data_IF_809475190958
#
_entry.id   IF_809475190958
#
_cell.length_a   1.000
_cell.length_b   1.000
_cell.length_c   1.000
_cell.angle_alpha   90.00
_cell.angle_beta   90.00
_cell.angle_gamma   90.00
#
_symmetry.space_group_name_H-M   'P 1'
#
loop_
_entity.id
_entity.type
_entity.pdbx_description
1 polymer ?
#
# COMPACT_ATOMS: atom_id res chain seq x y z
N UNK A 1 -31.77 -71.79 -28.79
CA UNK A 1 -30.61 -71.41 -28.77
C UNK A 1 -30.07 -70.00 -28.86
N UNK A 2 -29.06 -69.11 -27.61
CA UNK A 2 -28.99 -67.93 -27.39
C UNK A 2 -27.77 -67.71 -28.55
N UNK A 3 -27.80 -67.14 -29.37
CA UNK A 3 -26.73 -66.03 -30.37
C UNK A 3 -25.60 -65.43 -29.25
N UNK A 4 -24.47 -66.52 -29.14
CA UNK A 4 -23.26 -65.96 -28.85
C UNK A 4 -22.69 -64.25 -29.18
N UNK A 5 -22.90 -62.85 -28.43
CA UNK A 5 -22.45 -62.14 -29.71
C UNK A 5 -21.19 -62.13 -29.67
N UNK A 6 -20.70 -62.29 -30.84
CA UNK A 6 -19.43 -62.55 -31.25
C UNK A 6 -18.51 -61.10 -30.87
N UNK A 7 -17.04 -61.39 -29.95
CA UNK A 7 -16.47 -60.29 -28.85
C UNK A 7 -15.31 -60.15 -29.69
N UNK A 8 -14.75 -58.90 -29.49
CA UNK A 8 -14.26 -58.24 -30.87
C UNK A 8 -12.76 -58.49 -29.61
N UNK A 9 -11.65 -59.18 -31.14
CA UNK A 9 -10.26 -59.57 -29.70
C UNK A 9 -9.32 -58.78 -30.04
N UNK A 10 -8.43 -58.50 -29.56
CA UNK A 10 -7.33 -57.84 -29.52
C UNK A 10 -6.09 -58.73 -30.88
N UNK A 11 -5.28 -57.97 -31.34
CA UNK A 11 -4.26 -58.62 -32.48
C UNK A 11 -3.49 -59.29 -31.95
N UNK A 12 -3.07 -58.99 -30.68
CA UNK A 12 -2.10 -60.14 -29.88
C UNK A 12 -2.04 -59.46 -28.27
N UNK A 13 -1.83 -60.27 -27.51
CA UNK A 13 -1.83 -59.59 -26.63
C UNK A 13 0.12 -59.99 -25.41
N UNK A 14 0.94 -60.09 -26.58
CA UNK A 14 2.72 -60.97 -26.21
C UNK A 14 3.14 -59.10 -26.19
N UNK A 15 2.69 -58.21 -26.83
CA UNK A 15 3.51 -57.23 -27.06
C UNK A 15 2.72 -55.71 -26.51
N UNK A 16 3.27 -54.75 -25.91
CA UNK A 16 2.43 -53.79 -24.98
C UNK A 16 1.89 -52.40 -25.79
N UNK A 17 2.25 -52.50 -27.23
CA UNK A 17 1.28 -51.96 -28.47
C UNK A 17 0.18 -52.41 -29.26
N UNK A 18 -0.21 -53.92 -29.09
CA UNK A 18 -0.69 -54.86 -29.87
C UNK A 18 -2.19 -55.10 -28.87
N UNK A 19 -1.92 -55.24 -27.24
CA UNK A 19 -2.30 -55.62 -26.69
C UNK A 19 -3.61 -54.37 -25.73
N UNK A 20 -4.79 -55.28 -25.73
CA UNK A 20 -5.99 -54.56 -25.09
C UNK A 20 -6.12 -54.40 -23.97
N UNK A 21 -6.50 -53.50 -23.08
CA UNK A 21 -7.00 -53.75 -21.69
C UNK A 21 -5.93 -53.08 -20.70
N UNK A 22 -4.44 -52.37 -21.63
CA UNK A 22 -3.39 -52.03 -20.31
C UNK A 22 -3.76 -50.75 -19.54
N UNK A 23 -3.34 -50.77 -18.48
CA UNK A 23 -3.61 -49.83 -17.50
C UNK A 23 -2.46 -48.53 -17.85
N UNK A 24 -3.36 -47.61 -18.34
CA UNK A 24 -2.83 -46.03 -18.30
C UNK A 24 -2.20 -46.16 -16.98
N UNK A 25 -0.77 -45.19 -16.79
CA UNK A 25 0.16 -44.67 -15.92
C UNK A 25 -0.42 -43.70 -16.02
N UNK A 26 -0.98 -43.50 -14.21
CA UNK A 26 -1.20 -41.51 -14.22
C UNK A 26 -0.29 -41.73 -12.68
N UNK A 27 0.08 -40.26 -12.51
CA UNK A 27 0.44 -39.88 -11.29
C UNK A 27 -0.49 -39.92 -10.09
N UNK A 28 -0.45 -40.40 -8.78
CA UNK A 28 -1.60 -40.69 -7.97
C UNK A 28 -1.84 -38.81 -7.46
N UNK A 29 -0.95 -38.57 -7.28
CA UNK A 29 -0.72 -37.11 -6.92
C UNK A 29 -0.86 -35.94 -7.91
N UNK A 30 -1.84 -35.07 -7.78
CA UNK A 30 -2.17 -33.73 -8.29
C UNK A 30 -1.07 -32.66 -7.99
N UNK A 31 -0.19 -32.36 -8.56
CA UNK A 31 0.91 -31.11 -8.34
C UNK A 31 0.27 -29.64 -8.76
N UNK A 32 -0.09 -28.83 -7.75
CA UNK A 32 -0.08 -27.42 -7.91
C UNK A 32 0.72 -26.89 -7.35
N UNK A 33 1.25 -25.66 -8.56
CA UNK A 33 2.16 -24.55 -8.76
C UNK A 33 1.64 -23.46 -8.44
N UNK A 34 -0.10 -23.39 -8.14
CA UNK A 34 -0.36 -21.91 -8.13
C UNK A 34 0.35 -21.10 -6.57
N UNK A 35 0.73 -20.10 -6.28
CA UNK A 35 1.38 -19.21 -6.13
C UNK A 35 0.18 -18.54 -4.39
N UNK A 36 0.36 -19.75 -3.11
CA UNK A 36 -0.20 -19.49 -2.15
C UNK A 36 0.12 -18.65 -1.21
N UNK A 37 0.50 -17.36 -2.31
CA UNK A 37 1.07 -16.12 -0.75
C UNK A 37 0.12 -15.52 -0.68
N UNK A 38 -0.12 -15.19 0.82
CA UNK A 38 -1.11 -14.08 1.62
C UNK A 38 -0.14 -13.18 2.27
N UNK A 39 0.99 -12.48 1.88
CA UNK A 39 1.78 -11.83 2.84
C UNK A 39 1.26 -10.33 3.84
N UNK A 40 0.69 -9.86 2.90
CA UNK A 40 -0.25 -9.01 3.84
C UNK A 40 -1.05 -9.56 4.75
N UNK A 41 -2.30 -10.25 4.21
CA UNK A 41 -3.02 -11.72 5.22
C UNK A 41 -2.58 -12.24 6.15
N UNK A 42 -1.21 -12.43 6.36
CA UNK A 42 0.13 -13.09 7.33
C UNK A 42 0.49 -12.00 8.10
N UNK A 43 1.04 -11.11 7.89
CA UNK A 43 2.00 -10.28 8.24
C UNK A 43 0.91 -8.95 9.02
N UNK A 44 0.03 -8.76 8.60
CA UNK A 44 -0.80 -7.43 8.97
C UNK A 44 -1.70 -7.93 10.36
N UNK A 45 -1.54 -7.40 11.44
CA UNK A 45 -2.10 -7.91 12.96
C UNK A 45 -3.24 -7.69 12.20
N UNK A 46 -4.31 -8.88 13.23
CA UNK A 46 -5.96 -8.86 13.25
C UNK A 46 -6.06 -7.86 14.46
N UNK A 47 -6.98 -7.08 13.79
CA UNK A 47 -7.23 -5.85 15.01
C UNK A 47 -9.08 -6.56 15.52
N UNK A 48 -9.26 -5.90 16.35
CA UNK A 48 -10.75 -5.97 16.94
C UNK A 48 -11.74 -5.99 15.83
N UNK A 49 -12.93 -6.87 15.81
CA UNK A 49 -13.36 -7.27 14.86
C UNK A 49 -14.55 -5.63 14.75
N UNK A 50 -15.01 -5.87 13.03
CA UNK A 50 -15.60 -4.17 12.85
C UNK A 50 -16.82 -4.35 13.21
N UNK A 51 -17.54 -3.17 13.84
CA UNK A 51 -18.90 -3.52 14.65
C UNK A 51 -20.00 -2.40 13.11
N UNK A 52 -19.53 -1.82 12.17
CA UNK A 52 -20.16 -1.46 11.09
C UNK A 52 -19.63 -1.41 10.03
N UNK A 53 -20.26 -1.62 8.81
CA UNK A 53 -19.76 -1.53 7.27
C UNK A 53 -18.65 -0.47 6.79
N UNK A 54 -19.10 1.04 7.64
CA UNK A 54 -17.79 1.71 7.80
C UNK A 54 -17.38 2.04 9.06
N UNK A 55 -15.85 1.91 9.24
CA UNK A 55 -15.73 2.01 10.49
C UNK A 55 -14.43 3.35 10.39
N UNK A 56 -14.49 3.90 11.50
CA UNK A 56 -13.40 4.89 11.56
C UNK A 56 -12.71 5.21 13.14
N UNK A 57 -11.63 5.69 12.74
CA UNK A 57 -10.22 5.98 13.58
C UNK A 57 -10.01 7.45 13.89
N UNK A 58 -9.79 7.57 14.87
CA UNK A 58 -9.31 9.07 15.06
C UNK A 58 -7.44 9.23 14.95
N UNK A 59 -7.11 10.39 14.84
CA UNK A 59 -5.62 10.53 14.63
C UNK A 59 -5.36 11.61 15.40
N UNK A 60 -4.21 11.80 16.11
CA UNK A 60 -3.74 13.12 16.90
C UNK A 60 -2.59 13.37 16.06
N UNK A 61 -2.34 14.91 16.00
CA UNK A 61 -0.47 15.45 16.21
C UNK A 61 -0.56 16.32 16.85
N UNK A 62 0.69 16.47 17.00
CA UNK A 62 1.18 17.34 18.75
C UNK A 62 1.29 18.81 17.60
N UNK A 63 1.41 19.91 17.96
CA UNK A 63 1.22 20.97 17.76
C UNK A 63 2.93 21.45 17.32
N UNK A 64 3.21 22.27 16.25
CA UNK A 64 4.65 22.45 16.20
C UNK A 64 5.12 23.51 17.70
N UNK A 65 6.87 22.75 17.60
CA UNK A 65 7.21 23.58 18.48
C UNK A 65 6.70 25.29 18.21
N UNK A 66 6.96 26.09 19.57
CA UNK A 66 7.25 27.22 19.50
C UNK A 66 7.80 28.20 20.54
N UNK A 67 8.11 28.94 20.67
CA UNK A 67 9.17 29.75 21.46
C UNK A 67 8.79 30.32 22.45
N UNK A 68 8.59 29.14 23.56
CA UNK A 68 7.94 29.15 24.95
C UNK A 68 8.43 30.21 26.26
N UNK A 69 9.30 31.02 26.19
CA UNK A 69 9.87 31.84 26.84
C UNK A 69 8.61 32.88 27.96
N UNK A 70 8.65 32.52 28.62
CA UNK A 70 7.79 33.15 29.33
C UNK A 70 8.27 33.78 30.65
N UNK A 71 7.65 35.78 31.14
CA UNK A 71 8.00 36.21 32.19
C UNK A 71 8.37 35.30 33.64
N UNK A 72 9.11 35.84 34.46
CA UNK A 72 9.07 35.28 36.14
C UNK A 72 7.26 35.69 36.82
N UNK A 73 6.75 36.98 36.19
CA UNK A 73 5.23 37.09 36.41
C UNK A 73 4.57 37.35 35.71
N UNK A 74 3.93 36.92 35.05
CA UNK A 74 2.94 36.92 34.26
C UNK A 74 1.44 36.19 34.32
N UNK A 75 0.49 36.82 33.73
CA UNK A 75 -1.01 36.04 33.88
C UNK A 75 -0.97 34.97 32.81
N UNK A 76 -1.83 33.76 33.49
CA UNK A 76 -1.76 32.81 32.41
C UNK A 76 -2.67 32.90 31.30
N UNK A 77 -2.70 32.90 29.68
CA UNK A 77 -3.06 33.15 29.04
C UNK A 77 -3.59 31.33 28.42
N UNK A 78 -4.67 30.99 27.88
CA UNK A 78 -5.43 29.79 27.73
C UNK A 78 -5.82 29.39 26.45
N UNK A 79 -5.24 28.98 25.28
CA UNK A 79 -5.61 28.68 24.15
C UNK A 79 -6.67 27.54 24.18
N UNK A 80 -7.15 27.54 23.14
CA UNK A 80 -7.92 26.11 22.36
C UNK A 80 -7.17 25.35 22.45
N UNK A 81 -7.14 23.95 22.91
CA UNK A 81 -6.16 23.12 22.76
C UNK A 81 -7.00 21.87 21.97
N UNK A 82 -6.17 20.92 21.64
CA UNK A 82 -6.68 19.53 20.43
C UNK A 82 -6.80 20.06 19.34
N UNK A 83 -6.43 18.69 18.42
CA UNK A 83 -7.36 18.73 17.16
C UNK A 83 -7.16 17.21 16.88
N UNK A 84 -8.22 16.48 16.36
CA UNK A 84 -8.55 15.32 15.98
C UNK A 84 -9.15 15.08 14.46
N UNK A 85 -8.30 14.48 13.61
CA UNK A 85 -8.29 13.95 12.38
C UNK A 85 -9.35 12.62 12.78
N UNK A 86 -10.25 12.85 11.50
CA UNK A 86 -11.22 11.24 11.50
C UNK A 86 -11.08 10.52 9.91
N UNK A 87 -9.93 9.73 10.16
CA UNK A 87 -9.85 8.41 9.16
C UNK A 87 -10.86 7.28 8.81
N UNK A 88 -11.20 7.18 8.20
CA UNK A 88 -12.33 5.99 7.46
C UNK A 88 -11.75 4.60 6.44
N UNK A 89 -12.56 3.95 6.69
CA UNK A 89 -12.64 2.71 5.48
C UNK A 89 -13.73 1.59 5.57
N UNK A 90 -13.91 0.87 4.88
CA UNK A 90 -15.01 0.26 4.50
C UNK A 90 -14.73 -1.30 4.61
N UNK A 91 -16.09 -2.54 4.71
CA UNK A 91 -15.92 -3.57 4.74
C UNK A 91 -16.09 -4.18 3.21
N UNK A 92 -15.73 -4.64 3.28
CA UNK A 92 -15.31 -5.87 1.68
C UNK A 92 -16.57 -7.05 1.87
N UNK A 93 -16.82 -6.96 0.98
CA UNK A 93 -17.86 -8.98 1.12
C UNK A 93 -16.79 -9.38 -0.21
N UNK A 94 -16.33 -10.56 0.48
CA UNK A 94 -15.94 -11.76 -0.64
C UNK A 94 -16.62 -13.61 -0.39
N UNK A 95 -16.68 -13.49 -1.59
CA UNK A 95 -17.86 -14.72 -1.77
C UNK A 95 -17.14 -15.63 -3.04
N UNK A 96 -16.69 -16.89 -2.73
CA UNK A 96 -16.18 -18.20 -3.39
C UNK A 96 -17.30 -18.88 -3.53
N UNK A 97 -17.65 -19.64 -4.44
CA UNK A 97 -18.85 -20.63 -4.69
C UNK A 97 -18.50 -21.77 -5.54
N UNK A 98 -19.06 -22.96 -5.12
CA UNK A 98 -18.78 -23.95 -6.24
C UNK A 98 -20.15 -25.10 -6.20
N UNK A 99 -19.84 -25.67 -6.80
CA UNK A 99 -20.63 -27.19 -7.14
C UNK A 99 -20.11 -28.54 -7.88
N UNK A 100 -20.52 -29.41 -7.14
CA UNK A 100 -20.04 -30.81 -8.20
C UNK A 100 -21.20 -31.85 -8.22
N UNK A 101 -21.26 -31.91 -9.19
CA UNK A 101 -22.32 -32.92 -9.49
C UNK A 101 -22.25 -34.58 -9.00
N UNK A 102 -23.40 -35.13 -8.34
CA UNK A 102 -23.40 -36.49 -7.44
C UNK A 102 -23.19 -37.55 -8.00
N UNK A 103 -23.38 -37.60 -9.42
CA UNK A 103 -22.42 -38.81 -10.43
C UNK A 103 -21.03 -38.10 -10.27
N UNK A 104 -20.61 -37.14 -10.35
CA UNK A 104 -18.79 -36.74 -10.85
C UNK A 104 -18.31 -36.88 -9.22
N UNK A 105 -19.13 -37.39 -7.84
CA UNK A 105 -18.86 -37.43 -6.68
C UNK A 105 -18.47 -39.15 -6.57
N UNK A 106 -19.19 -40.02 -6.85
CA UNK A 106 -19.21 -41.23 -7.18
C UNK A 106 -19.01 -41.90 -7.94
N UNK A 107 -18.44 -41.45 -9.45
CA UNK A 107 -17.43 -42.01 -10.49
C UNK A 107 -15.86 -42.44 -9.64
N UNK A 108 -15.30 -43.21 -9.98
CA UNK A 108 -14.10 -43.50 -9.18
C UNK A 108 -13.12 -42.70 -10.30
N UNK A 109 -12.12 -42.19 -9.25
CA UNK A 109 -11.20 -41.48 -9.58
C UNK A 109 -9.37 -42.50 -10.03
N UNK A 110 -8.80 -41.78 -11.00
CA UNK A 110 -7.45 -42.49 -11.10
C UNK A 110 -6.22 -41.93 -10.00
N UNK A 111 -6.61 -40.63 -9.55
CA UNK A 111 -5.87 -39.80 -8.45
C UNK A 111 -6.66 -40.21 -6.72
N UNK A 112 -5.27 -40.18 -5.84
CA UNK A 112 -5.65 -40.73 -4.76
C UNK A 112 -6.87 -40.00 -4.31
N UNK A 113 -7.45 -38.66 -4.21
CA UNK A 113 -8.66 -38.09 -3.82
C UNK A 113 -9.96 -38.42 -4.76
N UNK A 114 -11.01 -39.14 -3.82
CA UNK A 114 -12.04 -40.30 -4.90
C UNK A 114 -12.73 -38.80 -4.72
N UNK A 115 -12.98 -38.43 -3.54
CA UNK A 115 -14.20 -36.89 -3.38
C UNK A 115 -13.76 -35.84 -4.17
N UNK A 116 -14.60 -35.38 -5.27
CA UNK A 116 -14.03 -33.97 -5.94
C UNK A 116 -14.40 -33.05 -4.86
N UNK A 117 -15.42 -33.33 -4.10
CA UNK A 117 -16.13 -31.37 -3.09
C UNK A 117 -15.30 -31.33 -2.37
N UNK A 118 -14.75 -31.97 -1.54
CA UNK A 118 -14.29 -31.36 -0.42
C UNK A 118 -12.31 -30.55 -0.99
N UNK A 119 -11.89 -31.53 -2.32
CA UNK A 119 -10.91 -30.99 -2.54
C UNK A 119 -11.35 -29.67 -3.44
N UNK A 120 -12.32 -29.47 -3.95
CA UNK A 120 -12.77 -28.07 -4.34
C UNK A 120 -13.12 -26.99 -3.61
N UNK A 121 -13.18 -27.46 -2.54
CA UNK A 121 -13.19 -26.62 -1.08
C UNK A 121 -12.64 -26.11 -0.80
N UNK A 122 -11.55 -26.44 -0.96
CA UNK A 122 -9.76 -26.55 -0.24
C UNK A 122 -9.36 -25.69 -1.21
N UNK A 123 -9.52 -25.79 -2.36
CA UNK A 123 -9.25 -24.73 -3.62
C UNK A 123 -9.81 -23.41 -3.53
N UNK A 124 -10.83 -23.30 -3.63
CA UNK A 124 -11.68 -22.22 -2.93
C UNK A 124 -11.72 -21.32 -1.88
N UNK A 125 -11.34 -21.92 -0.59
CA UNK A 125 -10.58 -21.27 0.74
C UNK A 125 -8.97 -21.16 0.19
N UNK A 126 -8.37 -21.07 -0.48
CA UNK A 126 -6.61 -20.81 -0.96
C UNK A 126 -7.41 -19.55 -2.20
N UNK A 127 -8.20 -19.98 -2.80
CA UNK A 127 -8.90 -18.37 -3.64
C UNK A 127 -8.97 -17.72 -3.19
N UNK A 128 -10.55 -17.70 -2.18
CA UNK A 128 -10.55 -16.26 -1.19
C UNK A 128 -9.46 -16.18 -0.63
N UNK A 129 -8.33 -16.41 -0.15
CA UNK A 129 -7.23 -16.14 0.59
C UNK A 129 -6.35 -15.04 -0.26
N UNK A 130 -6.37 -15.70 -1.68
CA UNK A 130 -5.78 -14.66 -2.93
C UNK A 130 -6.27 -13.48 -3.30
N UNK A 131 -7.71 -13.64 -3.29
CA UNK A 131 -8.80 -12.45 -3.55
C UNK A 131 -8.85 -11.46 -2.28
N UNK A 132 -8.73 -11.56 -1.04
CA UNK A 132 -8.78 -10.95 0.25
C UNK A 132 -6.92 -10.24 0.24
N UNK A 133 -6.25 -11.30 -0.42
CA UNK A 133 -4.51 -10.13 -0.63
C UNK A 133 -4.57 -9.35 -1.88
N UNK A 134 -5.38 -9.60 -2.35
CA UNK A 134 -5.50 -8.54 -3.95
C UNK A 134 -6.28 -7.16 -3.50
N UNK A 135 -7.18 -7.78 -2.73
CA UNK A 135 -7.98 -6.38 -2.39
C UNK A 135 -6.99 -5.48 -1.24
N UNK A 136 -6.27 -6.07 -0.45
CA UNK A 136 -5.53 -5.41 0.37
C UNK A 136 -4.04 -4.78 -0.35
N UNK A 137 -3.76 -5.45 -1.26
CA UNK A 137 -2.69 -4.90 -1.96
C UNK A 137 -2.60 -4.21 -3.04
N UNK A 138 -4.21 -4.23 -3.96
CA UNK A 138 -4.14 -3.37 -5.11
C UNK A 138 -5.14 -2.54 -4.72
N UNK A 139 -5.98 -2.29 -3.99
CA UNK A 139 -7.47 -1.70 -3.78
C UNK A 139 -6.95 -0.06 -3.80
N UNK A 140 -7.33 1.10 -4.54
CA UNK A 140 -7.19 2.06 -4.01
C UNK A 140 -8.16 3.24 -3.92
N UNK A 141 -9.20 2.25 -4.09
CA UNK A 141 -10.67 3.06 -3.33
C UNK A 141 -11.70 2.53 -2.39
N UNK A 142 -11.75 3.31 -1.17
CA UNK A 142 -13.25 2.86 0.05
C UNK A 142 -13.74 3.46 -0.93
N UNK A 143 -14.72 2.32 -0.36
CA UNK A 143 -16.64 2.73 -0.61
C UNK A 143 -17.59 1.91 0.11
N UNK A 144 -18.69 2.16 0.02
CA UNK A 144 -19.90 1.46 0.05
C UNK A 144 -20.61 0.32 -0.53
N UNK A 145 -20.90 -0.10 -0.65
CA UNK A 145 -22.51 -0.71 -1.36
C UNK A 145 -23.64 0.44 -1.92
N UNK A 146 -23.64 0.53 -3.36
CA UNK A 146 -24.64 1.77 -3.88
C UNK A 146 -25.67 0.87 -4.97
N UNK A 147 -26.40 0.48 -5.21
CA UNK A 147 -27.28 0.05 -6.40
C UNK A 147 -26.72 -1.52 -6.45
N UNK A 148 -26.12 -1.60 -7.91
CA UNK A 148 -25.34 -2.78 -8.19
C UNK A 148 -23.93 -2.41 -8.00
N UNK A 149 -23.08 -1.87 -7.01
CA UNK A 149 -22.07 -1.15 -6.94
C UNK A 149 -21.36 -1.76 -6.01
N UNK A 150 -21.14 -2.55 -6.01
CA UNK A 150 -20.26 -3.59 -4.55
C UNK A 150 -19.05 -2.79 -3.90
N UNK A 151 -19.71 -2.79 -2.32
CA UNK A 151 -19.03 -1.94 -1.64
C UNK A 151 -17.18 -2.79 -1.72
N UNK A 152 -16.44 -2.27 -1.44
CA UNK A 152 -14.87 -2.06 -1.62
C UNK A 152 -13.76 -1.41 -0.45
N UNK A 153 -13.35 -2.33 0.09
CA UNK A 153 -12.06 -1.87 1.07
C UNK A 153 -11.08 -1.13 0.31
N UNK A 154 -10.50 0.27 0.84
CA UNK A 154 -9.31 0.76 0.85
C UNK A 154 -8.11 -0.30 1.28
N UNK A 155 -7.35 -0.47 -0.11
CA UNK A 155 -5.76 -1.58 0.42
C UNK A 155 -4.77 -0.97 1.10
N UNK A 156 -3.75 -0.87 0.87
CA UNK A 156 -2.45 -0.14 1.09
C UNK A 156 -2.27 1.08 0.18
N UNK A 157 -2.29 0.68 -1.29
CA UNK A 157 -2.52 2.06 -2.34
C UNK A 157 -3.45 2.68 -2.06
N UNK A 158 -4.55 2.32 -1.14
CA UNK A 158 -5.55 4.17 -1.24
C UNK A 158 -4.99 5.37 0.13
N UNK A 159 -4.30 4.18 1.31
CA UNK A 159 -3.47 5.14 2.29
C UNK A 159 -2.47 5.80 1.91
N UNK A 160 -2.03 5.38 0.85
CA UNK A 160 -0.59 5.74 0.59
C UNK A 160 -0.71 6.55 -0.97
N UNK A 161 -1.85 7.03 -1.59
CA UNK A 161 -2.15 7.49 -2.93
C UNK A 161 -2.00 9.02 -2.52
N UNK A 162 -0.88 10.33 -3.35
CA UNK A 162 -1.31 11.50 -3.35
C UNK A 162 -2.07 12.12 -2.54
N UNK A 163 -2.25 12.72 -1.22
CA UNK A 163 -2.94 13.65 -0.54
C UNK A 163 -1.97 15.23 -1.22
N UNK A 164 -3.20 15.76 -2.07
CA UNK A 164 -2.70 17.26 -2.85
C UNK A 164 -3.54 18.26 -2.41
N UNK A 165 -3.22 19.49 -2.13
CA UNK A 165 -3.92 20.82 -1.69
C UNK A 165 -3.44 21.18 -2.83
N UNK A 166 -4.09 22.38 -3.48
CA UNK A 166 -3.80 23.54 -4.40
C UNK A 166 -2.86 24.37 -3.72
N UNK A 167 -2.27 24.99 -4.50
CA UNK A 167 -1.36 26.24 -3.83
C UNK A 167 -1.21 27.02 -4.81
N UNK A 168 -1.45 28.50 -4.95
CA UNK A 168 -1.03 29.56 -5.95
C UNK A 168 0.20 30.93 -4.86
N UNK A 169 1.23 30.89 -5.79
CA UNK A 169 2.23 31.72 -5.08
C UNK A 169 2.06 33.23 -5.72
N UNK A 170 2.35 34.05 -4.78
CA UNK A 170 2.64 35.48 -5.75
C UNK A 170 4.13 36.14 -5.49
N UNK A 171 4.26 36.04 -6.61
CA UNK A 171 5.88 36.29 -6.03
C UNK A 171 6.15 37.70 -5.83
N UNK A 172 5.59 38.44 -5.93
CA UNK A 172 5.77 40.06 -5.41
C UNK A 172 5.31 40.12 -3.83
N UNK A 173 4.62 39.03 -3.38
CA UNK A 173 4.12 39.47 -1.53
C UNK A 173 4.88 38.43 -1.12
N UNK A 174 5.44 37.91 -2.20
CA UNK A 174 6.15 35.84 -1.37
C UNK A 174 5.48 35.46 -0.27
N UNK A 175 3.93 35.31 -0.52
CA UNK A 175 2.68 34.48 0.11
C UNK A 175 2.64 33.47 -0.84
N UNK A 176 2.20 32.55 -0.05
CA UNK A 176 1.18 31.36 -1.04
C UNK A 176 -0.08 31.01 -0.51
N UNK A 177 -0.96 30.87 -1.18
CA UNK A 177 -2.52 30.56 -0.87
C UNK A 177 -3.04 29.31 -1.86
N UNK A 178 -3.70 28.51 -0.66
CA UNK A 178 -4.51 27.39 -1.11
C UNK A 178 -5.69 27.84 -1.53
N UNK A 179 -6.50 26.89 -1.88
CA UNK A 179 -7.94 26.79 -2.79
C UNK A 179 -8.90 26.88 -1.30
N UNK A 180 -8.54 25.69 -0.40
CA UNK A 180 -9.23 25.36 0.81
C UNK A 180 -8.36 25.86 2.14
N UNK A 181 -8.82 25.76 3.29
CA UNK A 181 -8.38 25.51 4.59
C UNK A 181 -7.18 24.61 5.03
N UNK A 182 -5.61 25.59 4.93
CA UNK A 182 -5.10 24.07 4.84
C UNK A 182 -4.85 23.58 6.01
N UNK A 183 -5.20 23.71 7.33
CA UNK A 183 -5.28 23.06 8.46
C UNK A 183 -3.74 22.94 9.09
N UNK A 184 -2.87 23.98 8.84
CA UNK A 184 -1.29 23.70 8.90
C UNK A 184 -1.49 25.19 10.12
N UNK A 185 -0.11 24.87 10.89
CA UNK A 185 0.33 25.98 12.28
C UNK A 185 1.29 26.86 11.41
N UNK A 186 1.83 27.76 12.26
CA UNK A 186 3.49 27.64 12.32
C UNK A 186 4.05 27.39 13.03
N UNK A 187 5.40 26.78 12.19
CA UNK A 187 6.10 25.78 12.50
C UNK A 187 6.31 24.44 11.99
N UNK A 188 4.78 24.07 11.52
CA UNK A 188 4.33 23.14 10.43
C UNK A 188 5.90 23.18 9.32
N UNK A 189 5.81 21.93 8.58
CA UNK A 189 6.88 21.57 7.34
C UNK A 189 5.79 20.87 6.36
N UNK A 190 6.18 21.53 5.11
CA UNK A 190 5.35 20.91 3.85
C UNK A 190 6.49 20.70 2.46
N UNK A 191 6.04 20.05 2.18
CA UNK A 191 6.55 19.89 0.53
C UNK A 191 5.60 20.37 -0.70
N UNK A 192 6.46 20.74 -1.93
CA UNK A 192 5.70 20.87 -2.82
C UNK A 192 6.02 20.51 -3.69
N UNK A 193 5.25 19.91 -4.97
CA UNK A 193 5.12 19.42 -5.84
C UNK A 193 4.29 20.02 -7.38
N UNK A 194 4.77 19.79 -8.53
CA UNK A 194 4.34 20.09 -9.28
C UNK A 194 3.54 19.73 -10.39
N UNK A 195 2.78 19.29 -11.10
CA UNK A 195 2.15 18.77 -11.59
C UNK A 195 2.41 18.22 -13.03
N UNK A 196 2.84 17.50 -14.37
CA UNK A 196 3.37 17.32 -15.41
C UNK A 196 4.48 18.12 -15.32
N UNK A 197 4.13 19.28 -16.44
CA UNK A 197 5.59 20.43 -17.47
C UNK A 197 5.25 21.34 -16.35
N UNK A 198 4.60 21.59 -15.11
CA UNK A 198 4.65 22.37 -14.46
C UNK A 198 5.66 22.51 -13.58
N UNK A 199 6.48 24.23 -13.05
CA UNK A 199 7.33 24.12 -12.81
C UNK A 199 7.24 25.01 -11.27
N UNK A 200 7.66 24.75 -10.77
CA UNK A 200 7.76 25.32 -9.48
C UNK A 200 8.26 26.68 -8.94
N UNK A 201 8.11 27.87 -8.13
CA UNK A 201 8.82 28.85 -8.16
C UNK A 201 10.69 28.49 -7.70
N UNK A 202 10.91 29.45 -8.71
CA UNK A 202 12.30 29.66 -8.87
C UNK A 202 13.24 29.08 -7.69
N UNK A 203 13.03 29.47 -6.32
CA UNK A 203 13.42 29.11 -5.31
C UNK A 203 13.25 28.37 -4.28
N UNK A 204 12.04 27.37 -5.17
CA UNK A 204 11.30 26.35 -4.48
C UNK A 204 11.74 24.84 -5.54
N UNK A 205 12.27 23.86 -4.57
CA UNK A 205 12.52 22.54 -5.57
C UNK A 205 11.70 22.04 -4.35
N UNK A 206 11.37 20.53 -5.62
CA UNK A 206 10.82 19.28 -5.37
C UNK A 206 11.27 18.74 -4.19
N UNK A 207 11.18 17.90 -3.31
CA UNK A 207 11.22 17.18 -2.01
C UNK A 207 12.34 17.61 -1.05
N UNK A 208 11.99 19.25 -1.24
CA UNK A 208 12.70 19.74 -0.02
C UNK A 208 11.34 20.44 1.29
N UNK A 209 11.69 20.27 2.05
CA UNK A 209 11.10 20.88 3.47
C UNK A 209 11.27 22.47 3.34
N UNK A 210 9.79 22.82 3.64
CA UNK A 210 9.68 24.43 3.56
C UNK A 210 8.91 24.74 4.90
N UNK A 211 9.25 25.58 5.78
CA UNK A 211 8.20 25.75 7.19
C UNK A 211 7.47 26.81 6.84
N UNK A 212 6.33 26.65 7.16
CA UNK A 212 5.30 27.67 7.34
C UNK A 212 5.00 28.41 8.24
N UNK A 213 4.94 29.88 8.08
CA UNK A 213 4.18 31.02 8.67
C UNK A 213 2.90 31.56 8.59
N UNK A 214 1.65 30.50 9.64
CA UNK A 214 0.57 31.32 9.06
C UNK A 214 -0.13 32.71 9.23
N UNK A 215 -0.72 32.97 8.47
CA UNK A 215 -1.25 34.74 7.90
C UNK A 215 -2.46 34.89 8.07
N UNK A 216 -3.52 33.24 7.57
CA UNK A 216 -4.93 33.39 8.05
C UNK A 216 -5.17 31.89 7.55
N UNK A 217 -6.35 31.12 7.52
CA UNK A 217 -6.52 29.87 6.98
C UNK A 217 -6.32 29.66 6.13
N UNK A 218 -5.97 30.11 4.93
CA UNK A 218 -5.65 29.87 3.63
C UNK A 218 -4.58 30.73 2.83
N UNK A 219 -3.95 31.35 3.98
CA UNK A 219 -2.08 32.00 3.12
C UNK A 219 -1.48 31.75 4.32
N UNK A 220 -0.15 31.83 3.65
CA UNK A 220 1.09 31.52 4.75
C UNK A 220 2.07 32.34 3.92
N UNK A 221 3.01 32.14 4.96
CA UNK A 221 4.85 32.36 3.96
C UNK A 221 5.09 31.34 4.43
N UNK A 222 6.91 31.25 3.46
CA UNK A 222 7.65 30.09 3.78
C UNK A 222 8.99 30.44 4.42
N UNK A 223 9.60 29.49 5.06
CA UNK A 223 11.20 29.97 5.27
C UNK A 223 11.96 28.68 5.37
N UNK A 224 12.99 28.50 4.86
CA UNK A 224 13.84 27.51 4.76
C UNK A 224 13.92 26.98 6.18
N UNK A 225 13.74 27.36 7.41
CA UNK A 225 13.82 26.72 8.77
C UNK A 225 12.72 27.12 9.75
N UNK A 226 12.55 26.54 10.73
CA UNK A 226 12.00 26.68 11.91
C UNK A 226 12.12 27.44 12.49
N UNK A 227 13.08 27.96 12.99
CA UNK A 227 13.52 28.92 13.91
C UNK A 227 13.38 30.21 12.87
N UNK A 228 13.32 30.93 11.59
CA UNK A 228 13.34 31.37 11.28
C UNK A 228 11.53 31.96 10.88
N UNK A 229 10.92 30.71 10.72
CA UNK A 229 9.20 30.91 10.73
C UNK A 229 8.82 31.37 12.31
N UNK A 230 9.24 30.86 13.48
CA UNK A 230 8.79 31.01 14.81
C UNK A 230 9.31 32.50 14.92
N UNK A 231 10.42 32.69 15.29
CA UNK A 231 10.71 34.19 14.50
C UNK A 231 10.22 34.96 14.16
N UNK A 232 9.70 34.63 12.85
CA UNK A 232 8.75 35.97 12.27
C UNK A 232 7.33 35.84 12.55
N UNK A 233 7.16 35.08 13.21
CA UNK A 233 5.63 34.52 14.07
C UNK A 233 5.42 35.45 15.52
N UNK A 234 6.91 35.61 16.14
CA UNK A 234 6.66 36.13 17.41
C UNK A 234 6.17 37.62 17.37
N UNK A 235 5.39 38.00 18.72
CA UNK A 235 5.41 39.49 19.04
C UNK A 235 6.63 40.43 19.10
N UNK A 236 8.01 39.80 18.84
CA UNK A 236 8.82 40.60 19.07
C UNK A 236 9.64 41.05 17.36
N UNK A 237 8.91 39.86 16.33
CA UNK A 237 9.22 39.68 15.31
C UNK A 237 9.85 41.46 15.00
N UNK A 238 10.79 41.24 14.40
CA UNK A 238 11.41 42.66 13.63
C UNK A 238 10.98 42.80 12.31
N UNK A 239 11.29 43.63 11.46
CA UNK A 239 11.27 44.15 9.99
C UNK A 239 12.51 42.59 9.27
N UNK A 240 13.11 42.80 10.51
CA UNK A 240 14.36 41.95 9.47
C UNK A 240 13.66 39.96 9.26
N UNK A 241 13.15 39.68 10.41
CA UNK A 241 12.47 38.60 10.78
C UNK A 241 11.66 38.24 10.15
N UNK A 242 10.70 38.92 9.79
CA UNK A 242 9.49 39.30 8.28
C UNK A 242 9.73 39.20 7.02
N UNK A 243 11.54 39.46 6.52
CA UNK A 243 11.55 39.94 5.23
C UNK A 243 13.24 38.58 5.48
N UNK A 244 13.25 37.35 6.28
CA UNK A 244 13.65 36.03 5.53
C UNK A 244 12.45 35.40 5.06
N UNK A 245 11.31 35.38 4.24
CA UNK A 245 10.81 35.14 3.68
C UNK A 245 11.31 34.88 2.57
N UNK A 246 10.96 33.40 2.31
CA UNK A 246 11.48 33.01 0.86
C UNK A 246 11.10 33.96 -0.01
N UNK A 247 12.30 34.55 -0.99
CA UNK A 247 12.16 35.31 -2.14
C UNK A 247 10.85 34.28 -3.19
N UNK A 248 10.32 34.61 -3.75
CA UNK A 248 9.57 33.40 -4.82
C UNK A 248 10.36 33.21 -6.20
N UNK A 249 10.83 34.35 -6.58
CA UNK A 249 11.17 34.76 -7.37
C UNK A 249 10.24 35.28 -8.97
N UNK A 250 9.65 33.90 -9.07
CA UNK A 250 8.41 33.62 -10.03
C UNK A 250 7.40 33.17 -9.15
N UNK A 251 6.07 33.40 -9.79
CA UNK A 251 5.11 32.20 -9.04
C UNK A 251 4.85 31.18 -9.48
N UNK A 252 5.58 30.52 -10.65
CA UNK A 252 5.97 29.03 -11.23
C UNK A 252 4.77 29.31 -12.25
N UNK A 253 4.64 28.27 -12.95
CA UNK A 253 4.13 27.84 -13.93
C UNK A 253 2.89 26.34 -14.20
N UNK A 254 2.13 26.45 -14.26
CA UNK A 254 0.62 25.21 -13.99
C UNK A 254 0.29 25.06 -12.88
N UNK A 255 -0.37 23.64 -12.50
CA UNK A 255 -1.14 23.42 -11.16
C UNK A 255 0.34 23.15 -10.36
N UNK A 256 0.02 23.81 -9.22
CA UNK A 256 1.17 23.93 -7.88
C UNK A 256 0.44 23.05 -6.79
N UNK A 257 1.09 21.99 -5.97
CA UNK A 257 0.07 21.68 -4.77
C UNK A 257 0.98 21.36 -3.71
N UNK A 258 0.74 21.30 -2.79
CA UNK A 258 0.77 21.62 -1.38
C UNK A 258 0.76 19.10 -1.06
N UNK A 259 1.70 18.90 -1.02
CA UNK A 259 1.70 17.10 -0.38
C UNK A 259 1.72 17.15 0.90
N UNK A 260 0.65 16.60 1.25
CA UNK A 260 0.15 16.29 2.76
C UNK A 260 0.82 14.89 3.28
N UNK A 261 1.16 13.70 2.29
CA UNK A 261 1.45 12.65 2.39
C UNK A 261 2.80 12.22 2.01
N UNK A 262 3.54 10.72 2.33
CA UNK A 262 4.73 10.77 1.96
C UNK A 262 4.99 9.94 0.37
N UNK A 263 4.25 10.54 -0.33
CA UNK A 263 4.63 9.84 -1.90
C UNK A 263 5.25 10.62 -2.55
N UNK A 264 6.43 10.04 -3.56
CA UNK A 264 7.91 10.40 -4.54
C UNK A 264 6.94 9.71 -6.05
N UNK A 265 7.14 10.58 -6.74
CA UNK A 265 6.72 10.59 -7.95
C UNK A 265 7.83 9.80 -8.68
N UNK A 266 7.85 8.65 -9.15
CA UNK A 266 9.10 8.47 -10.58
C UNK A 266 9.30 8.97 -11.72
N UNK A 267 8.17 9.43 -12.01
CA UNK A 267 7.86 10.15 -13.11
C UNK A 267 8.19 9.52 -14.86
N UNK A 268 7.64 8.62 -14.22
CA UNK A 268 7.51 7.18 -15.72
C UNK A 268 9.17 6.96 -15.62
N UNK A 269 10.37 7.03 -14.89
CA UNK A 269 11.80 6.71 -14.77
C UNK A 269 12.08 5.61 -13.57
N UNK A 270 12.69 4.82 -14.21
CA UNK A 270 13.45 4.00 -13.02
C UNK A 270 13.75 4.45 -11.45
N UNK A 271 12.98 4.10 -10.63
CA UNK A 271 13.16 4.50 -9.41
C UNK A 271 14.95 4.66 -9.44
N UNK A 272 15.73 5.50 -8.52
CA UNK A 272 17.21 5.56 -8.08
C UNK A 272 17.11 5.58 -6.09
N UNK A 273 18.36 5.55 -5.78
CA UNK A 273 18.24 5.21 -4.49
C UNK A 273 18.07 7.11 -3.87
N UNK A 274 18.25 7.77 -4.51
CA UNK A 274 17.62 9.08 -3.92
C UNK A 274 16.02 8.84 -3.38
N UNK A 275 15.22 8.42 -4.76
CA UNK A 275 13.47 8.88 -4.30
C UNK A 275 13.58 7.19 -3.20
N UNK A 276 13.76 6.60 -2.94
CA UNK A 276 14.15 5.37 -1.23
C UNK A 276 14.41 6.71 -0.23
N UNK A 277 15.68 7.10 -0.15
CA UNK A 277 16.12 8.33 0.82
C UNK A 277 14.90 9.47 1.22
N UNK A 278 14.56 10.02 0.06
CA UNK A 278 13.50 11.10 0.06
C UNK A 278 12.00 10.50 0.75
N UNK A 279 12.03 9.24 0.38
CA UNK A 279 10.51 8.52 0.83
C UNK A 279 10.56 8.56 2.72
N UNK A 280 12.00 7.85 2.79
CA UNK A 280 12.16 7.74 4.45
C UNK A 280 12.54 8.66 4.68
N UNK A 281 12.92 9.51 4.34
CA UNK A 281 12.96 11.10 5.04
C UNK A 281 11.52 11.91 5.23
N UNK A 282 10.94 11.68 4.21
CA UNK A 282 9.26 12.75 4.71
C UNK A 282 8.55 11.10 5.66
N UNK A 283 8.89 9.86 5.42
CA UNK A 283 8.33 9.14 6.98
C UNK A 283 8.52 9.46 8.29
N UNK A 284 10.70 10.00 8.14
CA UNK A 284 10.98 9.89 9.60
C UNK A 284 10.96 11.38 10.40
N UNK A 285 10.60 12.37 9.09
CA UNK A 285 10.07 13.61 9.67
C UNK A 285 8.47 13.83 10.36
N UNK A 286 7.73 12.96 10.01
CA UNK A 286 6.11 12.62 10.17
C UNK A 286 6.32 11.48 11.56
N UNK A 287 7.25 11.27 12.02
CA UNK A 287 7.34 10.18 13.19
C UNK A 287 7.53 8.83 13.12
N UNK A 288 7.30 8.39 11.63
CA UNK A 288 7.17 6.94 11.03
C UNK A 288 8.16 6.40 10.66
N UNK A 289 8.51 5.25 11.04
CA UNK A 289 9.97 4.15 10.90
C UNK A 289 9.65 3.40 10.15
N UNK A 290 9.40 3.05 8.54
CA UNK A 290 9.52 2.19 7.99
C UNK A 290 10.23 1.30 7.53
N UNK A 291 9.92 -0.19 7.87
CA UNK A 291 11.31 -1.31 7.68
C UNK A 291 10.79 -2.57 6.84
N UNK A 292 9.66 -2.44 6.20
CA UNK A 292 10.10 -3.14 4.81
C UNK A 292 9.36 -2.18 3.66
N UNK A 293 10.29 -2.63 2.84
CA UNK A 293 9.88 -2.07 1.12
C UNK A 293 8.89 -3.07 0.28
N UNK A 294 7.58 -3.08 0.39
CA UNK A 294 6.94 -4.30 -0.29
C UNK A 294 6.64 -3.98 -2.07
N UNK A 295 7.12 -4.50 -3.13
CA UNK A 295 7.38 -4.21 -4.12
C UNK A 295 7.14 -5.67 -5.21
N UNK A 296 7.10 -5.39 -6.62
CA UNK A 296 7.08 -6.60 -8.03
C UNK A 296 8.70 -7.05 -7.91
N UNK A 297 8.77 -8.48 -8.70
CA UNK A 297 9.98 -8.73 -8.90
C UNK A 297 10.63 -8.42 -9.46
N UNK A 298 10.28 -7.52 -10.43
CA UNK A 298 10.91 -6.79 -11.40
C UNK A 298 11.60 -5.68 -10.74
N UNK A 299 10.68 -5.06 -9.90
CA UNK A 299 11.01 -3.66 -8.75
C UNK A 299 11.92 -4.32 -8.46
N UNK A 300 12.06 -5.25 -7.68
CA UNK A 300 13.25 -6.50 -6.44
C UNK A 300 14.63 -6.46 -7.03
N UNK A 301 14.82 -6.65 -8.77
CA UNK A 301 15.59 -6.79 -9.36
C UNK A 301 16.29 -6.11 -9.38
N UNK A 302 15.53 -4.65 -9.15
CA UNK A 302 16.14 -3.37 -9.31
C UNK A 302 17.05 -2.49 -8.20
N UNK A 303 16.04 -2.84 -7.37
CA UNK A 303 16.00 -2.51 -5.95
C UNK A 303 17.73 -3.08 -5.85
N UNK A 304 17.88 -4.61 -5.59
CA UNK A 304 19.73 -5.13 -5.51
C UNK A 304 20.14 -4.64 -6.88
N UNK A 305 20.23 -4.14 -7.98
CA UNK A 305 21.37 -3.66 -8.86
C UNK A 305 21.52 -2.00 -8.28
N UNK A 306 20.20 -1.11 -8.03
CA UNK A 306 20.82 -0.28 -7.14
C UNK A 306 21.64 0.01 -5.98
N UNK A 307 21.51 -0.78 -5.29
CA UNK A 307 22.12 -1.05 -3.98
C UNK A 307 23.44 -1.62 -3.89
N UNK A 308 23.05 -2.45 -5.06
CA UNK A 308 25.00 -3.36 -5.66
C UNK A 308 26.16 -2.29 -6.53
N UNK A 309 25.17 -1.57 -7.12
CA UNK A 309 26.02 -1.05 -7.97
C UNK A 309 27.04 -0.01 -7.63
N UNK A 310 26.65 0.91 -6.17
CA UNK A 310 27.85 1.25 -5.11
C UNK A 310 29.05 0.50 -4.89
N UNK A 311 28.29 -0.49 -3.86
CA UNK A 311 29.23 -1.51 -3.53
C UNK A 311 30.34 -1.68 -4.36
N UNK A 312 30.35 -2.17 -5.59
CA UNK A 312 31.27 -2.64 -6.39
C UNK A 312 32.23 -1.72 -6.79
N UNK A 313 31.79 -0.42 -6.81
CA UNK A 313 33.10 0.83 -6.74
C UNK A 313 33.86 0.76 -5.39
N UNK A 314 34.06 0.28 -4.65
CA UNK A 314 34.68 0.32 -3.29
C UNK A 314 35.28 -1.14 -3.10
N UNK A 315 35.17 -1.86 -3.38
CA UNK A 315 35.45 -3.48 -3.44
C UNK A 315 37.28 -3.40 -4.10
N UNK A 316 37.89 -3.91 -2.47
CA UNK A 316 39.57 -3.98 -2.81
C UNK A 316 39.53 -5.83 -3.76
N UNK A 317 40.15 -5.90 -4.54
CA UNK A 317 40.59 -7.26 -5.88
C UNK A 317 40.34 -8.27 -5.06
N UNK A 318 40.66 -8.51 -3.82
CA UNK A 318 40.34 -9.75 -3.21
C UNK A 318 39.28 -10.56 -2.34
N UNK A 319 37.95 -10.06 -2.54
CA UNK A 319 36.77 -10.56 -2.24
C UNK A 319 35.94 -10.84 -3.73
N UNK A 320 36.20 -12.56 -3.64
CA UNK A 320 35.83 -13.38 -5.15
C UNK A 320 34.57 -13.60 -5.35
N UNK A 321 33.63 -13.77 -4.08
CA UNK A 321 32.03 -13.48 -4.05
C UNK A 321 31.14 -12.05 -4.19
N UNK A 322 30.82 -12.28 -5.40
CA UNK A 322 29.66 -11.24 -6.00
C UNK A 322 28.53 -11.66 -5.35
N UNK A 323 27.52 -11.55 -4.37
CA UNK A 323 26.68 -11.51 -3.92
C UNK A 323 25.88 -10.81 -4.56
N UNK A 324 25.27 -10.31 -5.82
CA UNK A 324 24.25 -9.66 -6.33
C UNK A 324 22.90 -9.46 -5.62
N UNK A 325 22.95 -9.84 -4.72
CA UNK A 325 21.21 -10.01 -4.21
C UNK A 325 21.71 -9.15 -3.16
N UNK A 326 20.53 -8.54 -2.72
CA UNK A 326 20.66 -7.82 -1.41
C UNK A 326 19.01 -7.52 -0.95
N UNK A 327 18.80 -7.90 0.08
CA UNK A 327 17.57 -7.84 0.53
C UNK A 327 17.40 -6.66 1.33
N UNK A 328 18.28 -6.24 2.62
CA UNK A 328 18.41 -4.89 3.36
C UNK A 328 19.18 -3.63 2.86
N UNK A 329 18.54 -2.65 2.63
CA UNK A 329 19.27 -1.62 2.66
C UNK A 329 19.54 -0.87 4.13
N UNK A 330 20.23 -0.26 4.26
CA UNK A 330 20.53 0.73 5.91
C UNK A 330 20.71 2.13 4.87
N UNK A 331 19.74 3.16 5.18
CA UNK A 331 19.60 4.54 5.09
C UNK A 331 19.84 5.08 5.96
N UNK A 332 20.36 6.26 5.81
CA UNK A 332 20.80 7.27 7.48
C UNK A 332 19.34 7.36 8.14
N UNK A 333 18.26 6.98 7.69
CA UNK A 333 16.53 6.86 8.69
C UNK A 333 16.34 5.79 9.22
N UNK A 334 16.98 4.82 9.04
CA UNK A 334 17.01 3.36 9.30
C UNK A 334 16.90 2.49 7.95
N UNK A 335 16.61 0.90 8.42
CA UNK A 335 16.98 -0.15 7.95
C UNK A 335 15.65 -1.14 7.27
N UNK A 336 15.74 -0.84 5.71
CA UNK A 336 14.44 -1.63 5.35
C UNK A 336 14.47 -3.01 4.58
N UNK A 337 13.71 -3.49 4.50
CA UNK A 337 14.08 -5.05 3.86
C UNK A 337 12.93 -4.84 2.92
N UNK A 338 13.66 -5.22 1.80
CA UNK A 338 12.35 -5.55 0.29
C UNK A 338 11.97 -6.88 0.61
N UNK A 339 10.71 -6.89 0.03
CA UNK A 339 10.29 -8.26 0.19
C UNK A 339 8.58 -8.10 -0.93
N UNK A 340 9.55 -9.29 -1.81
CA UNK A 340 8.54 -9.78 -3.25
C UNK A 340 6.90 -9.69 -3.04
N UNK A 341 6.18 -8.78 -3.41
CA UNK A 341 4.75 -9.85 -3.65
C UNK A 341 4.31 -9.38 -4.95
N UNK A 342 3.94 -11.22 -5.30
CA UNK A 342 3.54 -11.27 -6.99
C UNK A 342 2.47 -10.63 -7.72
N UNK A 343 1.48 -10.37 -6.57
CA UNK A 343 0.39 -9.44 -7.43
C UNK A 343 0.64 -7.51 -7.20
N UNK A 344 1.59 -7.49 -6.87
CA UNK A 344 2.05 -6.42 -6.55
C UNK A 344 2.39 -5.94 -8.33
N UNK A 345 1.96 -4.42 -8.79
CA UNK A 345 1.88 -3.77 -9.66
C UNK A 345 3.69 -3.19 -9.80
N UNK A 346 4.39 -3.47 -11.06
CA UNK A 346 5.32 -2.71 -11.30
C UNK A 346 5.58 -0.78 -11.21
N UNK A 347 4.49 -0.62 -11.25
CA UNK A 347 4.20 0.97 -11.08
C UNK A 347 4.27 1.69 -9.35
N UNK A 348 4.54 1.12 -8.59
CA UNK A 348 4.60 1.25 -7.42
C UNK A 348 5.52 0.13 -6.71
N UNK A 349 5.97 0.57 -5.33
CA UNK A 349 6.84 0.45 -3.93
C UNK A 349 6.19 1.04 -2.65
N UNK A 350 5.58 0.49 -1.98
CA UNK A 350 5.35 0.70 -0.80
C UNK A 350 6.22 0.56 0.50
N UNK A 351 6.66 1.74 0.92
CA UNK A 351 7.38 1.16 2.28
C UNK A 351 6.88 1.67 3.40
N UNK A 352 6.25 0.54 4.27
CA UNK A 352 5.37 0.51 5.00
C UNK A 352 6.26 0.10 6.68
N UNK A 353 5.43 0.94 7.46
CA UNK A 353 5.60 0.53 8.89
C UNK A 353 4.25 -0.23 9.70
N UNK A 354 4.73 -1.39 9.67
CA UNK A 354 4.08 -2.55 9.92
C UNK A 354 3.14 -2.55 11.58
N UNK A 355 3.48 -1.83 12.19
CA UNK A 355 2.54 -1.30 13.20
C UNK A 355 1.59 -0.42 13.08
N UNK A 356 1.36 0.42 12.18
CA UNK A 356 0.29 0.84 12.33
C UNK A 356 -0.94 0.55 11.00
N UNK A 357 -0.38 -0.95 10.77
CA UNK A 357 -1.18 -1.37 9.24
C UNK A 357 -2.03 -2.44 10.65
N UNK A 358 -3.68 -2.94 9.79
CA UNK A 358 -4.15 -4.23 10.73
C UNK A 358 -5.56 -4.32 9.94
N UNK A 359 -6.17 -5.50 9.90
CA UNK A 359 -6.95 -5.63 9.32
C UNK A 359 -8.06 -5.89 10.23
N UNK A 360 -9.56 -5.55 10.08
CA UNK A 360 -11.14 -5.51 11.19
C UNK A 360 -11.77 -6.64 10.15
N UNK A 361 -12.13 -7.95 10.73
CA UNK A 361 -13.23 -9.08 10.09
C UNK A 361 -14.34 -8.08 10.61
N UNK A 362 -15.13 -8.76 9.80
CA UNK A 362 -16.88 -8.19 10.40
C UNK A 362 -17.19 -9.67 10.18
N UNK A 363 -16.82 -10.86 9.02
CA UNK A 363 -17.26 -11.73 9.38
C UNK A 363 -15.71 -12.78 8.97
N UNK A 364 -15.31 -13.60 9.44
CA UNK A 364 -14.02 -14.65 9.32
C UNK A 364 -13.99 -15.48 7.96
N UNK A 365 -12.97 -16.19 7.04
CA UNK A 365 -13.36 -16.90 6.57
C UNK A 365 -14.23 -18.28 7.12
N UNK A 366 -15.66 -18.28 6.21
CA UNK A 366 -16.11 -19.50 7.09
C UNK A 366 -16.81 -20.18 5.49
N UNK A 367 -17.31 -21.64 5.77
CA UNK A 367 -18.27 -22.42 5.10
C UNK A 367 -19.74 -21.94 5.13
N UNK A 368 -20.67 -21.32 4.49
CA UNK A 368 -21.75 -21.57 4.94
C UNK A 368 -23.22 -22.58 4.77
N UNK A 369 -23.16 -22.69 6.16
CA UNK A 369 -23.32 -24.16 6.79
C UNK A 369 -25.28 -24.20 6.21
N UNK A 370 -25.51 -25.42 6.06
CA UNK A 370 -26.67 -26.12 5.60
C UNK A 370 -27.80 -25.23 4.05
N UNK A 371 -26.87 -25.70 3.26
CA UNK A 371 -27.38 -25.14 1.59
C UNK A 371 -27.75 -26.19 1.45
N UNK A 372 -29.36 -25.83 1.00
CA UNK A 372 -30.38 -26.70 0.31
C UNK A 372 -29.62 -27.51 -1.10
N UNK A 373 -30.07 -28.83 -1.17
CA UNK A 373 -29.27 -28.86 -2.78
C UNK A 373 -30.47 -28.04 -3.92
N UNK A 374 -30.01 -27.75 -5.28
CA UNK A 374 -31.17 -27.09 -6.20
C UNK A 374 -31.53 -27.63 -7.35
N UNK A 375 -30.27 -29.21 -7.44
CA UNK A 375 -29.87 -30.09 -8.52
C UNK A 375 -29.44 -31.01 -8.34
N UNK A 376 -29.24 -31.94 -9.50
CA UNK A 376 -28.39 -33.19 -9.15
C UNK A 376 -26.73 -32.44 -8.93
N UNK A 377 -26.63 -32.16 -7.77
CA UNK A 377 -25.21 -31.65 -7.24
C UNK A 377 -25.51 -30.91 -5.93
N UNK A 378 -23.90 -30.59 -5.57
CA UNK A 378 -23.85 -30.21 -4.38
C UNK A 378 -23.06 -28.80 -4.19
N UNK A 379 -23.42 -27.67 -3.64
CA UNK A 379 -23.00 -25.83 -3.48
C UNK A 379 -22.47 -26.44 -2.61
N UNK A 380 -21.43 -25.38 -2.22
CA UNK A 380 -20.56 -24.89 -1.30
C UNK A 380 -20.71 -23.10 -1.85
N UNK A 381 -20.71 -22.29 -0.49
CA UNK A 381 -20.18 -21.55 -0.62
C UNK A 381 -19.32 -21.14 0.61
N UNK A 382 -17.87 -20.10 0.15
CA UNK A 382 -17.28 -19.33 1.17
C UNK A 382 -18.03 -18.05 1.05
N UNK A 383 -17.58 -17.47 2.27
CA UNK A 383 -17.96 -15.80 2.88
C UNK A 383 -16.88 -15.74 3.85
N UNK A 384 -16.24 -14.33 3.61
CA UNK A 384 -15.46 -14.02 4.03
C UNK A 384 -16.31 -11.95 3.95
N UNK A 385 -15.67 -11.40 4.77
CA UNK A 385 -15.95 -9.98 5.34
C UNK A 385 -15.10 -9.14 5.97
N UNK A 386 -13.80 -8.21 5.58
CA UNK A 386 -12.75 -7.32 6.21
C UNK A 386 -12.67 -5.89 6.05
N UNK A 387 -12.33 -5.27 6.24
CA UNK A 387 -11.57 -4.08 5.87
C UNK A 387 -9.96 -3.60 6.26
N UNK A 388 -9.20 -2.81 5.77
CA UNK A 388 -7.68 -2.59 6.38
C UNK A 388 -8.00 -1.38 6.92
N UNK A 389 -7.29 -1.29 8.33
CA UNK A 389 -7.16 -0.14 9.27
C UNK A 389 -5.56 0.67 8.46
N UNK A 390 -4.94 1.89 8.46
CA UNK A 390 -4.01 2.56 8.29
C UNK A 390 -3.90 3.56 9.61
N UNK A 391 -3.75 2.92 10.62
CA UNK A 391 -3.87 3.56 11.70
C UNK A 391 -3.12 5.23 11.56
N UNK A 392 -2.44 5.46 11.21
CA UNK A 392 -1.35 6.10 10.92
C UNK A 392 -0.75 6.25 9.23
N UNK A 393 -1.67 6.76 8.43
CA UNK A 393 -1.03 6.04 7.36
C UNK A 393 0.85 7.27 6.89
N UNK A 394 0.80 8.31 7.49
CA UNK A 394 1.99 9.31 7.36
C UNK A 394 3.42 8.38 7.89
N UNK A 395 3.10 7.37 8.82
CA UNK A 395 3.93 6.40 9.10
C UNK A 395 4.84 5.94 7.81
N UNK A 396 4.26 5.63 6.80
CA UNK A 396 4.25 4.77 5.91
C UNK A 396 4.22 5.37 4.24
N UNK A 397 4.90 5.59 3.40
CA UNK A 397 5.32 5.86 2.46
C UNK A 397 5.38 5.18 1.18
N UNK A 398 5.42 5.58 -0.55
CA UNK A 398 5.25 5.20 -1.65
C UNK A 398 5.78 5.61 -2.59
N UNK A 399 6.87 5.15 -3.52
CA UNK A 399 7.11 5.51 -4.72
C UNK A 399 6.10 5.13 -5.82
N UNK A 400 5.36 6.34 -6.48
CA UNK A 400 4.60 5.74 -7.47
C UNK A 400 5.36 6.14 -9.25
N UNK A 401 4.31 6.09 -10.08
CA UNK A 401 4.18 6.35 -11.09
C UNK A 401 5.91 5.69 -11.73
N UNK A 402 6.29 4.28 -11.44
CA UNK A 402 7.17 4.11 -12.05
C UNK A 402 7.07 3.50 -13.33
N UNK A 403 8.22 3.00 -14.38
CA UNK A 403 7.55 2.47 -15.59
C UNK A 403 7.24 0.86 -15.08
N UNK A 404 6.08 0.76 -16.15
CA UNK A 404 5.52 -0.38 -16.12
C UNK A 404 5.97 -1.87 -16.12
#
# INVERSE_FOLDING_TARGET
MANNPIVNTSTSQSVTYEAEGEKEDFSPIIANIDPDHNFFLREFPTEEDATQLNFNWLTESLKPPKVNAHLEMEDYKTDKVGSLDRLNNTVQFFQTTGRVSDAQRKTAKQYNQQDEFPRQKELAFKQMARDMEYAIAMNTVSRLESGMTPAKTGGVPFFLQEEKLKVTFESTANTATTSEAHKLNTGDFVYFIAADKAKLPQNLAANREYYIRKKSDTTFDLFYSLDEALAADSSEATSADTGKVIALGTAGSGDLFLLKNNVVDGAGTAFTEDNINDVMEMCYKRGGDPTVAVMSAANKRRFSAVITGQASKRRDQKDKTVTNITDTYISDFGTITAQVHRQYSNDRIDLLDMNYWGIKYFVRPHEVTGLAKKGTYEEFVLEASFGVKGTQPKASGSIVNLPA
#
